data_IF_940596449576
#
_entry.id   IF_940596449576
#
_cell.length_a   1.000
_cell.length_b   1.000
_cell.length_c   1.000
_cell.angle_alpha   90.00
_cell.angle_beta   90.00
_cell.angle_gamma   90.00
#
_symmetry.space_group_name_H-M   'P 1'
#
loop_
_entity.id
_entity.type
_entity.pdbx_description
1 polymer ?
#
# COMPACT_ATOMS: atom_id res chain seq x y z
N UNK A 1 -8.75 -12.64 -6.20
CA UNK A 1 -8.62 -11.24 -5.82
C UNK A 1 -7.65 -10.08 -6.29
N UNK A 2 -8.90 -9.10 -6.86
CA UNK A 2 -7.66 -8.50 -7.46
C UNK A 2 -6.84 -7.29 -6.54
N UNK A 3 -5.64 -7.39 -6.45
CA UNK A 3 -4.46 -6.74 -5.42
C UNK A 3 -5.02 -5.36 -6.07
N UNK A 4 -5.02 -3.95 -5.00
CA UNK A 4 -5.17 -2.92 -4.65
C UNK A 4 -4.11 -2.16 -5.53
N UNK A 5 -2.72 -2.93 -5.50
CA UNK A 5 -1.38 -2.40 -6.71
C UNK A 5 -0.87 -3.17 -7.30
N UNK A 6 -1.90 -3.34 -8.55
CA UNK A 6 -1.67 -4.35 -9.42
C UNK A 6 -0.57 -4.01 -10.20
N UNK A 7 0.58 -5.37 -10.12
CA UNK A 7 2.06 -5.12 -10.48
C UNK A 7 3.15 -4.66 -9.66
N UNK A 8 2.65 -4.66 -8.62
CA UNK A 8 3.64 -3.95 -7.18
C UNK A 8 4.55 -5.59 -7.16
N UNK A 9 5.86 -4.85 -7.36
CA UNK A 9 6.82 -6.31 -6.51
C UNK A 9 7.53 -5.73 -5.85
N UNK A 10 8.31 -6.70 -5.12
CA UNK A 10 9.10 -7.01 -3.62
C UNK A 10 10.82 -6.86 -3.67
N UNK A 11 11.31 -5.97 -3.77
CA UNK A 11 12.60 -6.32 -4.62
C UNK A 11 13.85 -6.59 -3.08
N UNK A 12 14.46 -7.42 -3.41
CA UNK A 12 15.30 -7.23 -1.92
C UNK A 12 16.21 -5.97 -1.99
N UNK A 13 17.07 -6.06 -0.83
CA UNK A 13 17.66 -4.52 -0.77
C UNK A 13 19.23 -4.88 -1.81
N UNK A 14 19.26 -6.20 -1.68
CA UNK A 14 20.64 -6.45 -2.17
C UNK A 14 20.48 -5.93 -3.91
N UNK A 15 19.36 -6.88 -4.43
CA UNK A 15 18.77 -7.09 -6.01
C UNK A 15 18.60 -4.82 -6.26
N UNK A 16 18.40 -4.56 -5.46
CA UNK A 16 18.40 -2.86 -5.54
C UNK A 16 19.77 -1.91 -6.02
N UNK A 17 20.50 -2.51 -4.98
CA UNK A 17 21.98 -2.35 -4.48
C UNK A 17 22.75 -2.30 -6.13
N UNK A 18 23.06 -3.60 -6.22
CA UNK A 18 23.30 -4.16 -7.46
C UNK A 18 22.54 -3.67 -8.69
N UNK A 19 21.52 -3.48 -8.91
CA UNK A 19 20.96 -3.30 -10.01
C UNK A 19 21.20 -1.48 -10.26
N UNK A 20 21.08 -1.17 -9.63
CA UNK A 20 21.90 0.69 -9.14
C UNK A 20 23.64 0.93 -9.45
N UNK A 21 24.26 0.01 -9.38
CA UNK A 21 25.56 -0.67 -9.72
C UNK A 21 25.64 -0.08 -10.94
N UNK A 22 24.89 -1.65 -11.42
CA UNK A 22 25.45 -1.74 -12.93
C UNK A 22 24.75 -1.28 -13.86
N UNK A 23 23.33 -0.78 -13.77
CA UNK A 23 22.62 0.47 -14.28
C UNK A 23 23.42 1.70 -15.02
N UNK A 24 24.15 1.92 -13.25
CA UNK A 24 24.74 3.15 -13.46
C UNK A 24 26.64 2.96 -14.55
N UNK A 25 26.88 1.39 -14.63
CA UNK A 25 28.27 1.00 -14.76
C UNK A 25 29.25 1.58 -13.78
N UNK A 26 28.56 1.46 -12.26
CA UNK A 26 29.71 1.99 -11.38
C UNK A 26 29.63 3.43 -11.27
N UNK A 27 29.07 3.98 -11.42
CA UNK A 27 29.05 5.77 -11.42
C UNK A 27 28.47 6.35 -10.47
N UNK A 28 27.42 5.55 -9.86
CA UNK A 28 26.62 5.81 -8.36
C UNK A 28 26.58 5.10 -7.51
N UNK A 29 27.08 5.34 -6.47
CA UNK A 29 27.45 4.60 -5.08
C UNK A 29 26.47 5.21 -4.34
N UNK A 30 26.16 3.39 -3.44
CA UNK A 30 24.85 3.97 -2.55
C UNK A 30 25.51 4.40 -1.22
N UNK A 31 25.61 6.03 -0.75
CA UNK A 31 26.03 6.31 0.42
C UNK A 31 25.52 5.93 1.99
N UNK A 32 23.89 5.66 1.91
CA UNK A 32 23.22 5.34 3.12
C UNK A 32 21.95 4.44 2.90
N UNK A 33 21.81 3.84 3.49
CA UNK A 33 20.23 2.64 3.37
C UNK A 33 19.54 3.32 4.49
N UNK A 34 18.28 3.35 4.82
CA UNK A 34 17.75 3.88 5.98
C UNK A 34 16.06 3.00 5.80
N UNK A 35 16.16 2.37 6.86
CA UNK A 35 14.63 1.63 6.88
C UNK A 35 13.72 2.66 7.29
N UNK A 36 12.86 3.02 7.05
CA UNK A 36 11.60 3.74 7.32
C UNK A 36 10.03 2.98 7.52
N UNK A 37 10.18 1.63 7.14
CA UNK A 37 9.08 0.80 7.71
C UNK A 37 8.09 0.73 8.42
N UNK A 38 9.17 1.22 9.53
CA UNK A 38 8.07 1.52 11.12
C UNK A 38 6.77 2.88 10.51
N UNK A 39 7.69 4.37 9.93
CA UNK A 39 6.99 5.35 9.37
C UNK A 39 5.40 4.89 8.41
N UNK A 40 6.28 3.88 7.73
CA UNK A 40 4.98 3.84 6.78
C UNK A 40 3.53 2.80 7.55
N UNK A 41 3.59 2.49 8.69
CA UNK A 41 2.66 1.81 9.64
C UNK A 41 2.03 3.40 9.62
N UNK A 42 2.23 4.07 10.51
CA UNK A 42 1.84 5.33 10.30
C UNK A 42 1.25 6.25 9.33
N UNK A 43 1.37 6.07 8.04
CA UNK A 43 1.28 6.58 6.83
C UNK A 43 0.08 5.56 6.45
N UNK A 44 -0.30 4.28 6.86
CA UNK A 44 -1.33 3.53 6.69
C UNK A 44 -2.58 4.24 7.15
N UNK A 45 -2.16 4.06 8.77
CA UNK A 45 -3.21 4.65 9.81
C UNK A 45 -3.94 5.71 9.21
N UNK A 46 -2.87 6.86 8.64
CA UNK A 46 -3.61 8.14 8.37
C UNK A 46 -4.27 7.90 6.93
N UNK A 47 -4.18 6.77 5.98
CA UNK A 47 -4.56 7.12 5.13
C UNK A 47 -6.16 6.27 5.14
N UNK A 48 -5.90 5.36 6.11
CA UNK A 48 -7.60 4.47 6.29
C UNK A 48 -8.55 5.82 7.41
N UNK A 49 -7.83 6.50 8.16
CA UNK A 49 -8.37 7.58 8.50
C UNK A 49 -9.14 8.10 7.58
N UNK A 50 -8.42 9.25 6.72
CA UNK A 50 -8.91 10.26 6.28
C UNK A 50 -9.92 9.29 5.02
N UNK A 51 -9.88 7.92 4.12
CA UNK A 51 -10.49 6.93 3.93
C UNK A 51 -11.56 7.14 4.10
N UNK A 52 -12.20 6.80 5.41
CA UNK A 52 -13.08 6.71 6.40
C UNK A 52 -14.15 7.88 6.64
N UNK A 53 -13.21 9.07 7.07
CA UNK A 53 -13.79 9.92 6.81
C UNK A 53 -14.20 10.98 5.78
N UNK A 54 -14.06 10.39 5.00
CA UNK A 54 -14.55 11.17 3.51
C UNK A 54 -15.06 10.11 2.33
N UNK A 55 -15.35 8.87 2.98
CA UNK A 55 -15.79 7.84 2.32
C UNK A 55 -17.26 8.16 1.57
N UNK A 56 -18.63 8.56 2.91
CA UNK A 56 -19.72 8.75 2.16
C UNK A 56 -19.97 9.89 1.18
N UNK A 57 -19.10 11.21 1.62
CA UNK A 57 -19.37 12.34 1.21
C UNK A 57 -18.64 12.37 -0.45
N UNK A 58 -17.50 11.84 -0.63
CA UNK A 58 -16.21 11.90 -1.91
C UNK A 58 -16.23 10.72 -2.33
N UNK A 59 -16.02 9.77 -2.07
CA UNK A 59 -15.65 8.18 -2.86
C UNK A 59 -16.92 7.95 -3.06
N UNK A 60 -18.12 7.39 -2.70
CA UNK A 60 -19.08 6.78 -2.70
C UNK A 60 -19.27 7.82 -4.14
N UNK A 61 -19.72 8.96 -4.14
CA UNK A 61 -20.01 9.86 -5.62
C UNK A 61 -19.01 9.43 -6.54
N UNK A 62 -17.91 9.25 -6.38
CA UNK A 62 -16.32 9.60 -7.29
C UNK A 62 -16.94 7.85 -8.14
N UNK A 63 -16.92 6.93 -7.11
CA UNK A 63 -17.33 5.60 -7.59
C UNK A 63 -18.52 5.17 -8.34
N UNK A 64 -19.89 6.34 -7.91
CA UNK A 64 -20.95 5.78 -8.45
C UNK A 64 -21.03 6.67 -10.15
N UNK A 65 -20.04 7.80 -10.32
CA UNK A 65 -19.65 8.33 -11.41
C UNK A 65 -19.51 7.99 -12.54
N UNK A 66 -17.89 7.16 -12.21
CA UNK A 66 -17.12 6.33 -12.58
C UNK A 66 -17.35 5.04 -13.18
N UNK A 67 -18.09 4.40 -12.19
CA UNK A 67 -19.15 3.39 -12.28
C UNK A 67 -20.60 3.35 -12.48
N UNK A 68 -21.12 3.47 -13.49
CA UNK A 68 -22.59 3.37 -13.64
C UNK A 68 -23.45 2.53 -12.74
N UNK A 69 -22.95 0.76 -13.44
CA UNK A 69 -23.14 0.14 -12.23
C UNK A 69 -23.77 -0.27 -11.27
N UNK A 70 -22.74 0.77 -9.87
CA UNK A 70 -22.85 0.94 -8.70
C UNK A 70 -23.72 1.51 -8.36
N UNK A 71 -24.80 1.83 -9.43
CA UNK A 71 -25.93 3.22 -9.41
C UNK A 71 -27.12 2.42 -9.25
N UNK A 72 -27.18 0.96 -9.27
CA UNK A 72 -28.11 0.04 -9.03
C UNK A 72 -28.42 -0.88 -7.52
N UNK A 73 -29.85 0.14 -6.91
CA UNK A 73 -29.64 0.12 -5.67
C UNK A 73 -29.51 -1.00 -4.79
N UNK A 74 -29.35 -2.59 -5.21
CA UNK A 74 -29.34 -3.87 -4.62
C UNK A 74 -28.08 -4.48 -5.00
N UNK A 75 -27.48 -4.34 -6.17
CA UNK A 75 -25.95 -4.87 -6.36
C UNK A 75 -25.01 -3.74 -6.07
N UNK A 76 -25.38 -2.66 -6.43
CA UNK A 76 -24.16 -1.13 -6.52
C UNK A 76 -23.86 -1.39 -4.67
N UNK A 77 -24.63 -1.15 -3.70
CA UNK A 77 -24.27 -0.83 -2.23
C UNK A 77 -23.71 -2.20 -2.01
N UNK A 78 -23.64 -3.31 -2.24
CA UNK A 78 -22.65 -4.33 -1.94
C UNK A 78 -21.46 -4.17 -2.80
N UNK A 79 -21.43 -3.48 -4.00
CA UNK A 79 -19.72 -3.25 -4.56
C UNK A 79 -19.05 -2.29 -4.15
N UNK A 80 -20.18 -1.41 -3.37
CA UNK A 80 -19.40 -0.46 -2.79
C UNK A 80 -18.58 -0.51 -1.01
N UNK A 81 -19.72 -1.30 -0.58
CA UNK A 81 -19.29 -2.42 0.71
C UNK A 81 -18.05 -3.20 0.34
N UNK A 82 -18.21 -4.20 -0.57
CA UNK A 82 -17.09 -4.52 -0.90
C UNK A 82 -15.56 -3.66 -1.20
N UNK A 83 -15.60 -2.84 -1.84
CA UNK A 83 -14.59 -1.95 -1.79
C UNK A 83 -14.07 -1.28 -0.90
N UNK A 84 -15.45 -0.87 0.02
CA UNK A 84 -14.59 -0.25 1.41
C UNK A 84 -13.75 -1.39 1.67
N UNK A 85 -14.07 -2.71 2.05
CA UNK A 85 -13.70 -3.43 3.10
C UNK A 85 -12.29 -3.98 2.13
N UNK A 86 -12.11 -4.05 0.89
CA UNK A 86 -10.66 -4.76 0.22
C UNK A 86 -9.58 -3.49 0.86
N UNK A 87 -10.54 -2.30 0.59
CA UNK A 87 -9.49 -0.92 1.01
C UNK A 87 -8.61 -0.80 2.49
N UNK A 88 -9.38 -1.51 3.06
CA UNK A 88 -9.29 -1.23 4.87
C UNK A 88 -8.19 -2.38 4.87
N UNK A 89 -8.62 -3.88 4.67
CA UNK A 89 -7.90 -4.86 4.55
C UNK A 89 -6.66 -4.82 3.98
N UNK A 90 -6.40 -4.38 2.51
CA UNK A 90 -4.88 -3.78 2.13
C UNK A 90 -4.31 -3.02 3.15
N UNK A 91 -4.77 -1.96 3.87
CA UNK A 91 -4.04 -0.86 4.86
C UNK A 91 -4.04 -1.26 6.21
N UNK A 92 -4.55 -2.37 6.49
CA UNK A 92 -4.23 -3.16 7.57
C UNK A 92 -2.97 -4.48 8.04
N UNK A 93 -3.40 -5.36 6.03
CA UNK A 93 -2.10 -6.50 6.35
C UNK A 93 -0.83 -5.87 5.86
N UNK A 94 -0.95 -4.83 5.02
CA UNK A 94 0.38 -4.00 4.37
C UNK A 94 1.08 -3.10 5.82
N UNK A 95 0.32 -2.91 6.73
CA UNK A 95 0.48 -2.07 8.13
C UNK A 95 1.27 -3.24 8.62
N UNK A 96 0.79 -4.08 8.94
CA UNK A 96 1.24 -5.38 10.42
C UNK A 96 2.18 -6.34 9.21
N UNK A 97 2.45 -6.20 8.20
CA UNK A 97 3.15 -6.90 7.63
C UNK A 97 4.98 -6.53 7.37
N UNK A 98 4.56 -4.70 7.49
CA UNK A 98 5.69 -4.05 7.50
C UNK A 98 6.20 -4.23 8.91
N UNK A 99 5.60 -3.67 10.00
CA UNK A 99 5.91 -4.03 11.39
C UNK A 99 6.46 -5.56 11.54
N UNK A 100 5.81 -6.06 11.10
CA UNK A 100 6.90 -7.51 11.27
C UNK A 100 8.14 -7.99 10.62
N UNK A 101 8.16 -7.17 9.09
CA UNK A 101 9.66 -7.27 8.66
C UNK A 101 10.65 -6.33 9.29
N UNK A 102 9.83 -5.13 10.36
CA UNK A 102 11.03 -4.13 10.61
C UNK A 102 11.47 -4.74 12.10
N UNK A 103 10.63 -5.53 12.57
CA UNK A 103 11.68 -6.48 14.07
C UNK A 103 11.85 -7.34 13.38
N UNK A 104 11.63 -8.02 12.35
CA UNK A 104 13.02 -9.06 11.69
C UNK A 104 14.22 -8.86 11.31
N UNK A 105 14.19 -7.76 11.07
CA UNK A 105 15.44 -7.00 10.54
C UNK A 105 15.98 -6.67 11.73
N UNK A 106 15.85 -6.20 12.62
CA UNK A 106 16.39 -5.60 13.96
C UNK A 106 17.22 -6.89 14.54
N UNK A 107 16.19 -7.60 14.76
CA UNK A 107 17.22 -9.54 15.34
C UNK A 107 17.88 -9.98 14.28
N UNK A 108 18.15 -9.35 13.41
CA UNK A 108 19.40 -9.72 12.29
C UNK A 108 20.51 -8.96 12.57
N UNK A 109 20.72 -7.66 12.91
CA UNK A 109 21.48 -6.94 12.90
C UNK A 109 22.22 -7.22 14.75
N UNK A 110 21.53 -7.56 15.80
CA UNK A 110 22.34 -7.65 17.01
C UNK A 110 22.98 -9.11 17.02
#
# INVERSE_FOLDING_TARGET
MLPVFPGGILPTLSLLIETLHLGSKGMLVVDSVNNIGPHYARTLREWRRRFLDQFDDVIVPALKAEYPSMVSRDQGLNEIEVFKRKWLCECAEIGHLLVLICFSCRLLLL
#
